data_IF_525352994633
#
_entry.id   IF_525352994633
#
_cell.length_a   1.000
_cell.length_b   1.000
_cell.length_c   1.000
_cell.angle_alpha   90.00
_cell.angle_beta   90.00
_cell.angle_gamma   90.00
#
_symmetry.space_group_name_H-M   'P 1'
#
loop_
_entity.id
_entity.type
_entity.pdbx_description
1 polymer ?
#
# COMPACT_ATOMS: atom_id res chain seq x y z
N UNK A 1 7.42 -13.08 9.42
CA UNK A 1 8.95 -12.30 9.18
C UNK A 1 9.65 -11.36 9.73
N UNK A 2 9.03 -9.74 9.71
CA UNK A 2 9.33 -8.97 11.18
C UNK A 2 9.49 -9.94 11.92
N UNK A 3 8.97 -10.46 12.90
CA UNK A 3 9.11 -11.48 14.19
C UNK A 3 10.36 -12.46 13.91
N UNK A 4 11.07 -12.87 12.76
CA UNK A 4 11.84 -13.68 12.93
C UNK A 4 13.43 -12.41 13.01
N UNK A 5 13.21 -11.03 12.20
CA UNK A 5 14.18 -10.40 11.99
C UNK A 5 14.30 -9.77 14.14
N UNK A 6 13.20 -9.77 14.55
CA UNK A 6 13.19 -9.35 15.94
C UNK A 6 13.93 -10.50 16.51
N UNK A 7 13.44 -11.50 16.78
CA UNK A 7 13.90 -12.84 17.12
C UNK A 7 15.61 -12.70 16.94
N UNK A 8 15.82 -12.35 15.86
CA UNK A 8 17.31 -12.55 15.71
C UNK A 8 18.11 -11.36 16.38
N UNK A 9 17.65 -9.80 16.35
CA UNK A 9 18.39 -8.50 16.43
C UNK A 9 18.55 -8.83 18.29
N UNK A 10 17.77 -9.25 19.32
CA UNK A 10 17.17 -9.85 20.50
C UNK A 10 18.07 -10.81 20.83
N UNK A 11 18.72 -11.42 19.78
CA UNK A 11 19.10 -13.25 20.47
C UNK A 11 18.35 -13.97 21.18
N UNK A 12 16.89 -13.71 20.95
CA UNK A 12 15.80 -15.09 21.27
C UNK A 12 15.59 -16.11 20.36
N UNK A 13 15.51 -17.44 20.85
CA UNK A 13 15.01 -18.90 20.38
C UNK A 13 13.53 -18.99 19.87
N UNK A 14 12.66 -18.48 20.31
CA UNK A 14 11.16 -17.79 19.98
C UNK A 14 10.94 -17.25 20.70
N UNK A 15 9.68 -16.51 20.38
CA UNK A 15 9.05 -14.86 21.41
C UNK A 15 8.49 -15.51 22.49
N UNK A 16 8.44 -16.46 23.21
CA UNK A 16 8.88 -16.40 24.82
C UNK A 16 10.24 -16.65 25.40
N UNK A 17 10.97 -16.21 24.75
CA UNK A 17 12.46 -16.64 25.25
C UNK A 17 13.33 -15.33 25.88
N UNK A 18 13.71 -15.01 26.85
CA UNK A 18 13.97 -13.96 27.21
C UNK A 18 15.31 -13.20 25.84
N UNK A 19 15.06 -11.63 25.83
CA UNK A 19 15.70 -11.27 25.22
C UNK A 19 17.38 -11.44 25.77
N UNK A 20 18.47 -11.98 24.75
CA UNK A 20 19.63 -12.00 25.40
C UNK A 20 20.71 -10.72 24.56
N UNK A 21 20.63 -9.74 23.41
CA UNK A 21 21.13 -8.98 23.08
C UNK A 21 20.06 -7.85 22.90
N UNK A 22 20.96 -5.95 22.70
CA UNK A 22 20.74 -5.57 22.28
C UNK A 22 19.15 -4.96 22.70
N UNK A 23 18.73 -5.24 24.29
CA UNK A 23 17.68 -4.75 25.38
C UNK A 23 18.87 -3.67 25.92
N UNK A 24 17.53 -2.15 25.95
CA UNK A 24 17.49 -1.15 26.79
C UNK A 24 17.99 -1.45 27.74
N UNK A 25 19.23 -0.64 28.36
CA UNK A 25 19.15 -0.07 29.90
C UNK A 25 18.01 0.52 30.34
N UNK A 26 16.92 0.03 30.78
CA UNK A 26 15.74 1.09 31.47
C UNK A 26 15.70 1.91 31.98
N UNK A 27 16.03 2.93 31.85
CA UNK A 27 16.14 4.20 32.50
C UNK A 27 14.34 4.32 33.41
N UNK A 28 14.47 5.26 34.77
CA UNK A 28 13.30 5.16 35.92
C UNK A 28 12.82 5.90 34.93
N UNK A 29 12.92 7.78 34.47
CA UNK A 29 11.87 8.04 33.62
C UNK A 29 10.69 7.88 32.28
N UNK A 30 9.82 7.76 32.43
CA UNK A 30 9.16 7.69 31.59
C UNK A 30 8.82 8.28 30.12
N UNK A 31 9.69 9.70 30.71
CA UNK A 31 9.80 10.55 28.53
C UNK A 31 11.20 9.50 28.20
N UNK A 32 12.23 9.26 29.42
CA UNK A 32 13.46 8.81 28.34
C UNK A 32 13.08 7.38 28.32
N UNK A 33 12.48 6.73 29.02
CA UNK A 33 12.43 4.95 28.29
C UNK A 33 11.22 5.51 26.38
N UNK A 34 10.50 6.42 26.63
CA UNK A 34 10.03 6.19 25.21
C UNK A 34 11.27 6.54 23.86
N UNK A 35 12.16 7.56 25.04
CA UNK A 35 13.54 7.74 23.95
C UNK A 35 14.20 6.89 23.55
N UNK A 36 14.43 5.95 24.51
CA UNK A 36 15.26 4.07 24.90
C UNK A 36 14.56 3.42 23.64
N UNK A 37 12.96 3.41 23.41
CA UNK A 37 12.47 2.83 22.66
C UNK A 37 12.90 3.25 20.94
N UNK A 38 12.80 4.28 20.73
CA UNK A 38 13.01 5.19 19.52
C UNK A 38 14.26 4.50 19.16
N UNK A 39 15.43 5.19 20.04
CA UNK A 39 16.55 4.79 19.50
C UNK A 39 17.20 3.23 19.72
N UNK A 40 15.99 2.18 20.32
CA UNK A 40 16.27 0.50 19.78
C UNK A 40 15.70 0.62 18.92
N UNK A 41 14.29 1.25 18.30
CA UNK A 41 13.67 0.62 16.76
C UNK A 41 14.48 1.62 15.79
N UNK A 42 15.36 3.04 15.96
CA UNK A 42 16.17 3.19 14.94
C UNK A 42 17.33 2.07 14.81
N UNK A 43 17.50 2.14 15.50
CA UNK A 43 19.17 0.78 15.68
C UNK A 43 18.25 -0.46 14.77
N UNK A 44 16.96 -0.84 14.99
CA UNK A 44 17.23 -2.37 14.72
C UNK A 44 16.51 -1.75 13.21
N UNK A 45 16.10 -0.52 12.93
CA UNK A 45 15.64 -0.50 11.02
C UNK A 45 16.94 -0.33 10.25
N UNK A 46 18.45 0.05 11.42
CA UNK A 46 19.69 0.67 10.50
C UNK A 46 20.10 -0.65 10.31
N UNK A 47 19.88 -1.25 11.16
CA UNK A 47 20.95 -3.31 11.25
C UNK A 47 20.20 -3.85 10.19
N UNK A 48 18.49 -3.93 10.28
CA UNK A 48 17.91 -4.57 9.09
C UNK A 48 17.67 -3.81 7.41
N UNK A 49 18.24 -2.38 7.95
CA UNK A 49 18.88 -1.51 6.16
C UNK A 49 17.36 -1.44 5.72
N UNK A 50 16.47 -1.02 6.29
CA UNK A 50 15.34 0.20 5.74
C UNK A 50 15.33 1.45 5.56
N UNK A 51 16.85 1.95 5.97
CA UNK A 51 17.25 3.30 5.66
C UNK A 51 18.80 2.93 5.10
N UNK A 52 19.09 1.99 4.94
CA UNK A 52 20.75 2.80 4.83
C UNK A 52 21.00 2.20 3.17
N UNK A 53 21.87 3.02 2.67
CA UNK A 53 22.07 2.94 1.27
C UNK A 53 23.32 1.49 1.18
N UNK A 54 22.93 0.60 0.54
CA UNK A 54 23.70 -0.58 0.41
C UNK A 54 25.33 -0.22 -0.07
N UNK A 55 26.13 -0.47 0.84
CA UNK A 55 27.64 -0.02 0.87
C UNK A 55 28.02 -1.40 0.04
N UNK A 56 29.67 -1.10 -0.80
CA UNK A 56 30.28 -2.09 -1.70
C UNK A 56 30.27 -3.30 -1.24
N UNK A 57 30.23 -3.52 0.29
CA UNK A 57 30.66 -4.90 0.98
C UNK A 57 29.28 -5.52 0.77
N UNK A 58 28.28 -4.91 1.10
CA UNK A 58 27.03 -5.74 0.63
C UNK A 58 26.81 -5.93 -0.87
N UNK A 59 26.78 -5.38 -1.93
CA UNK A 59 27.40 -5.99 -3.18
C UNK A 59 28.24 -7.13 -3.46
N UNK A 60 29.25 -7.50 -2.83
CA UNK A 60 29.85 -8.67 -2.84
C UNK A 60 29.82 -9.79 -2.54
N UNK A 61 28.55 -9.83 -1.48
CA UNK A 61 27.93 -11.02 -0.60
C UNK A 61 26.79 -11.91 -1.44
N UNK A 62 27.70 -12.85 -1.88
CA UNK A 62 26.56 -13.88 -2.44
C UNK A 62 25.86 -14.77 -1.37
N UNK A 63 24.76 -14.00 -0.46
CA UNK A 63 23.53 -14.82 -0.40
C UNK A 63 22.16 -14.34 -0.86
N UNK A 64 21.64 -15.12 -1.72
CA UNK A 64 20.67 -14.49 -2.41
C UNK A 64 19.38 -14.75 -1.35
N UNK A 65 19.38 -15.32 -0.57
CA UNK A 65 18.09 -15.94 0.89
C UNK A 65 18.15 -14.62 1.49
N UNK A 66 19.02 -14.45 1.97
CA UNK A 66 19.34 -13.03 2.91
C UNK A 66 18.34 -11.81 1.70
N UNK A 67 19.10 -11.82 0.59
CA UNK A 67 18.98 -10.46 -0.59
C UNK A 67 17.29 -10.68 -0.81
N UNK A 68 16.56 -11.67 -0.94
CA UNK A 68 15.48 -12.10 -1.08
C UNK A 68 14.37 -12.10 0.20
N UNK A 69 14.55 -12.27 1.33
CA UNK A 69 13.70 -12.10 2.64
C UNK A 69 14.13 -10.50 3.00
N UNK A 70 14.95 -9.92 3.04
CA UNK A 70 15.35 -8.47 3.21
C UNK A 70 14.25 -7.84 1.95
N UNK A 71 14.43 -8.32 0.76
CA UNK A 71 13.89 -7.00 -0.35
C UNK A 71 11.58 -7.26 0.12
N UNK A 72 11.72 -8.99 0.29
CA UNK A 72 10.16 -8.66 0.77
C UNK A 72 9.96 -8.05 1.53
N UNK A 73 10.62 -8.01 2.89
CA UNK A 73 10.19 -7.12 4.17
C UNK A 73 10.12 -5.93 3.78
N UNK A 74 11.06 -5.28 2.86
CA UNK A 74 10.61 -3.93 2.27
C UNK A 74 9.45 -3.54 1.92
N UNK A 75 9.02 -4.45 0.59
CA UNK A 75 7.39 -4.15 0.36
C UNK A 75 6.08 -4.20 1.42
N UNK A 76 6.64 -5.76 2.55
CA UNK A 76 5.71 -5.45 3.75
C UNK A 76 5.71 -4.57 4.16
N UNK A 77 6.44 -3.78 4.84
CA UNK A 77 6.69 -2.54 5.97
C UNK A 77 5.91 -1.80 4.71
N UNK A 78 6.03 -1.39 3.43
CA UNK A 78 5.84 -0.86 2.85
C UNK A 78 3.71 -0.62 2.65
N UNK A 79 3.57 -1.95 2.46
CA UNK A 79 2.52 -2.36 2.39
C UNK A 79 1.38 -1.84 3.92
N UNK A 80 2.10 -2.63 4.48
CA UNK A 80 1.90 -2.35 5.93
C UNK A 80 1.26 -0.64 6.91
N UNK A 81 2.16 0.03 6.22
CA UNK A 81 2.44 1.18 6.60
C UNK A 81 1.22 2.32 5.60
N UNK A 82 1.11 1.56 4.70
CA UNK A 82 -0.24 2.39 3.90
C UNK A 82 -1.79 1.85 4.36
N UNK A 83 -1.74 0.78 4.70
CA UNK A 83 -2.87 -0.17 5.10
C UNK A 83 -3.35 0.58 6.52
N UNK A 84 -2.06 0.78 7.49
CA UNK A 84 -1.99 2.30 8.17
C UNK A 84 -3.25 2.93 8.17
N UNK A 85 -2.56 3.62 7.05
CA UNK A 85 -2.64 4.96 6.53
C UNK A 85 -3.92 4.91 6.51
N UNK A 86 -4.59 4.22 5.53
CA UNK A 86 -5.80 4.42 5.22
C UNK A 86 -7.27 3.53 6.15
N UNK A 87 -6.54 2.53 7.29
CA UNK A 87 -7.58 2.28 8.03
C UNK A 87 -7.44 3.37 9.39
N UNK A 88 -6.85 4.31 9.39
CA UNK A 88 -6.30 5.25 10.37
C UNK A 88 -7.31 6.37 10.02
N UNK A 89 -7.22 6.74 8.45
CA UNK A 89 -7.88 8.05 7.56
C UNK A 89 -6.35 8.93 7.60
N UNK A 90 -5.59 9.03 7.90
CA UNK A 90 -4.46 9.91 8.49
C UNK A 90 -3.78 10.39 6.93
N UNK A 91 -4.64 11.50 6.86
CA UNK A 91 -4.29 12.57 6.16
C UNK A 91 -3.11 13.37 5.95
N UNK A 92 -1.86 13.22 7.43
CA UNK A 92 -0.91 13.80 6.99
C UNK A 92 0.26 12.91 7.16
N UNK A 93 -0.05 11.42 6.85
CA UNK A 93 1.01 10.66 6.42
C UNK A 93 0.33 9.80 5.08
N UNK A 94 -0.49 10.24 4.57
CA UNK A 94 -0.58 10.01 3.29
C UNK A 94 -0.10 10.26 1.79
N UNK A 95 0.36 11.52 1.76
CA UNK A 95 1.43 12.31 0.49
C UNK A 95 2.53 11.68 1.08
N UNK A 96 3.12 12.05 2.11
CA UNK A 96 5.06 11.16 2.42
C UNK A 96 4.96 9.59 1.62
N UNK A 97 3.46 8.69 1.76
CA UNK A 97 3.47 7.15 2.31
C UNK A 97 3.20 6.92 0.35
N UNK A 98 2.76 7.79 -0.28
CA UNK A 98 2.56 7.76 -1.59
C UNK A 98 4.06 8.27 -2.44
N UNK A 99 4.64 9.29 -2.04
CA UNK A 99 5.76 9.47 -2.00
C UNK A 99 7.06 8.19 -2.09
N UNK A 100 6.71 7.58 -0.96
CA UNK A 100 7.58 6.23 -0.64
C UNK A 100 7.13 5.00 -1.96
N UNK A 101 5.79 5.20 -2.12
CA UNK A 101 5.37 4.06 -3.13
C UNK A 101 6.13 4.27 -4.49
N UNK A 102 5.69 5.69 -4.86
CA UNK A 102 6.44 6.03 -6.04
C UNK A 102 7.59 5.46 -6.35
N UNK A 103 8.58 5.80 -5.52
CA UNK A 103 10.40 5.03 -5.80
C UNK A 103 10.15 3.52 -5.97
N UNK A 104 9.35 2.51 -5.36
CA UNK A 104 8.88 1.56 -5.07
C UNK A 104 8.40 0.78 -6.78
N UNK A 105 7.24 1.52 -7.08
CA UNK A 105 6.63 1.25 -8.85
C UNK A 105 7.96 2.03 -9.59
N UNK A 106 8.56 2.50 -9.49
CA UNK A 106 9.75 3.38 -10.59
C UNK A 106 10.53 1.80 -10.45
N UNK A 107 11.21 1.55 -9.62
CA UNK A 107 12.08 0.38 -9.42
C UNK A 107 11.39 -0.97 -10.05
N UNK A 108 9.85 -1.18 -10.33
CA UNK A 108 9.93 -2.01 -10.79
C UNK A 108 9.36 -2.16 -12.31
N UNK A 109 9.01 -0.76 -12.86
CA UNK A 109 8.79 -0.74 -13.94
C UNK A 109 8.80 0.68 -14.12
N UNK A 110 10.23 1.43 -15.24
CA UNK A 110 10.46 2.66 -15.38
C UNK A 110 9.25 3.53 -16.29
N UNK A 111 8.35 2.82 -16.76
CA UNK A 111 7.41 2.92 -17.27
C UNK A 111 5.96 2.75 -16.71
N UNK A 112 5.81 2.73 -15.42
CA UNK A 112 4.62 2.43 -14.26
C UNK A 112 3.57 3.51 -14.43
N UNK A 113 2.16 3.35 -14.92
CA UNK A 113 1.41 4.15 -14.43
C UNK A 113 1.20 4.28 -13.03
N UNK A 114 0.97 3.63 -12.03
CA UNK A 114 1.45 3.99 -10.83
C UNK A 114 1.84 4.89 -10.42
N UNK A 115 3.78 4.96 -10.68
CA UNK A 115 4.36 6.17 -10.72
C UNK A 115 3.70 7.40 -11.36
N UNK A 116 3.35 7.11 -12.23
CA UNK A 116 2.38 8.86 -12.83
C UNK A 116 1.46 9.39 -11.80
N UNK A 117 0.79 8.49 -11.53
CA UNK A 117 -0.50 8.55 -10.92
C UNK A 117 -0.27 8.86 -9.44
N UNK A 118 0.48 8.45 -8.68
CA UNK A 118 0.96 8.89 -8.03
C UNK A 118 2.16 10.40 -7.60
N UNK A 119 3.21 10.86 -8.53
CA UNK A 119 3.19 11.74 -8.84
C UNK A 119 2.44 12.93 -9.23
N UNK A 120 1.43 12.97 -10.34
CA UNK A 120 0.02 13.55 -10.22
C UNK A 120 -0.86 13.77 -8.77
N UNK A 121 -1.17 12.76 -7.98
CA UNK A 121 -1.78 13.12 -7.13
C UNK A 121 -0.99 13.94 -5.95
N UNK A 122 0.86 13.45 -5.53
CA UNK A 122 1.73 14.26 -4.62
C UNK A 122 1.53 16.16 -5.39
N UNK A 123 2.05 16.18 -6.82
CA UNK A 123 1.65 17.48 -7.55
C UNK A 123 0.50 18.29 -6.90
N UNK A 124 -0.68 17.99 -7.10
CA UNK A 124 -2.10 18.59 -6.94
C UNK A 124 -1.99 18.69 -5.68
N UNK A 125 -1.84 17.80 -4.81
CA UNK A 125 -1.72 17.96 -2.92
C UNK A 125 -0.99 19.26 -1.92
N UNK A 126 0.49 19.17 -2.85
CA UNK A 126 1.36 20.22 -2.18
C UNK A 126 1.51 21.25 -2.86
N UNK A 127 1.58 20.97 -4.31
CA UNK A 127 1.72 22.51 -5.53
C UNK A 127 0.41 22.50 -5.99
N UNK A 128 -0.72 22.51 -6.76
CA UNK A 128 -1.75 22.77 -7.04
C UNK A 128 -2.77 23.36 -6.69
N UNK A 129 -3.25 22.57 -5.53
CA UNK A 129 -4.64 22.79 -4.89
C UNK A 129 -4.52 24.00 -3.83
N UNK A 130 -5.86 24.54 -3.82
CA UNK A 130 -5.96 25.65 -2.86
C UNK A 130 -5.49 24.50 -1.06
N UNK A 131 -5.29 25.21 -0.40
CA UNK A 131 -5.54 24.90 1.21
C UNK A 131 -6.73 24.13 1.56
N UNK A 132 -7.78 24.48 1.36
CA UNK A 132 -9.35 24.26 1.09
C UNK A 132 -8.97 22.57 0.45
N UNK A 133 -8.89 22.97 -1.07
CA UNK A 133 -9.37 21.76 -1.97
C UNK A 133 -8.78 20.49 -1.82
N UNK A 134 -7.26 20.75 -1.24
CA UNK A 134 -5.85 20.30 -0.65
C UNK A 134 -6.77 19.20 0.05
N UNK A 135 -7.30 19.86 1.28
CA UNK A 135 -8.06 19.03 2.77
C UNK A 135 -9.23 18.16 2.13
N UNK A 136 -9.92 18.93 1.42
CA UNK A 136 -10.85 17.92 0.67
C UNK A 136 -10.57 16.84 0.06
N UNK A 137 -9.73 17.22 -0.45
CA UNK A 137 -9.31 15.73 -1.33
C UNK A 137 -8.57 14.53 -0.38
N UNK A 138 -7.97 15.36 0.93
CA UNK A 138 -7.20 14.10 1.30
C UNK A 138 -8.41 13.47 2.47
N UNK A 139 -9.10 14.54 3.24
CA UNK A 139 -9.87 14.14 3.94
C UNK A 139 -11.12 12.82 3.07
N UNK A 140 -11.46 12.96 1.97
CA UNK A 140 -12.34 12.58 1.21
C UNK A 140 -11.53 11.43 0.41
N UNK A 141 -10.67 11.18 0.89
CA UNK A 141 -9.49 9.93 -0.02
C UNK A 141 -10.00 8.93 0.73
N UNK A 142 -10.99 8.66 2.38
CA UNK A 142 -10.96 8.10 3.33
C UNK A 142 -12.45 8.16 3.70
N UNK A 143 -13.30 7.06 3.37
CA UNK A 143 -14.69 6.86 4.16
C UNK A 143 -14.49 5.79 5.43
N UNK A 144 -15.45 6.54 6.42
CA UNK A 144 -15.74 5.82 7.63
C UNK A 144 -16.88 5.00 7.42
N UNK A 145 -17.28 3.68 6.54
CA UNK A 145 -18.84 3.71 6.34
C UNK A 145 -19.56 2.64 7.50
N UNK A 146 -19.16 2.28 8.77
CA UNK A 146 -19.27 1.39 9.75
C UNK A 146 -19.27 2.22 10.92
N UNK A 147 -18.59 3.26 10.96
CA UNK A 147 -17.59 4.24 12.01
C UNK A 147 -16.58 3.42 13.28
N UNK A 148 -16.00 4.16 13.91
CA UNK A 148 -15.29 3.78 14.98
C UNK A 148 -13.93 4.27 14.23
N UNK A 149 -12.66 3.63 15.41
CA UNK A 149 -11.19 4.30 14.91
C UNK A 149 -10.67 3.10 14.17
N UNK A 150 -9.84 3.24 13.16
CA UNK A 150 -9.08 1.89 12.70
C UNK A 150 -9.96 1.39 11.73
N UNK A 151 -11.19 1.81 11.27
CA UNK A 151 -12.28 1.20 10.47
C UNK A 151 -12.45 2.22 9.00
N UNK A 152 -11.49 2.83 8.85
CA UNK A 152 -11.72 3.70 7.34
C UNK A 152 -11.33 2.80 6.51
N UNK A 153 -11.56 2.85 5.26
CA UNK A 153 -11.15 2.03 4.01
C UNK A 153 -11.39 3.47 2.61
N UNK A 154 -10.55 3.01 1.92
CA UNK A 154 -10.36 4.21 0.77
C UNK A 154 -11.81 4.36 0.25
N UNK A 155 -11.98 5.39 -0.40
CA UNK A 155 -13.02 5.75 -1.32
C UNK A 155 -13.29 5.23 -2.34
N UNK A 156 -12.05 5.20 -2.93
CA UNK A 156 -12.30 4.17 -4.47
C UNK A 156 -13.00 3.11 -4.31
N UNK A 157 -12.37 2.24 -3.08
CA UNK A 157 -12.55 1.13 -2.97
C UNK A 157 -14.08 0.88 -2.58
N UNK A 158 -15.19 2.06 -1.56
CA UNK A 158 -16.12 2.05 -1.44
C UNK A 158 -17.02 2.01 -3.08
N UNK A 159 -16.84 3.25 -3.98
CA UNK A 159 -16.75 3.09 -4.80
C UNK A 159 -17.25 1.80 -6.00
N UNK A 160 -16.45 1.35 -5.95
CA UNK A 160 -15.97 0.15 -6.43
C UNK A 160 -16.79 -0.78 -6.25
N UNK A 161 -17.18 -0.81 -5.05
CA UNK A 161 -18.11 -2.13 -4.53
C UNK A 161 -19.52 -1.71 -4.62
N UNK A 162 -19.99 -0.30 -4.51
CA UNK A 162 -21.08 0.32 -5.23
C UNK A 162 -21.50 -0.09 -7.07
N UNK A 163 -20.67 0.73 -7.51
CA UNK A 163 -20.44 0.17 -8.79
C UNK A 163 -20.61 -0.97 -9.57
N UNK A 164 -20.15 -2.02 -8.63
CA UNK A 164 -20.37 -3.76 -8.69
C UNK A 164 -22.05 -3.67 -8.59
N UNK A 165 -21.84 -3.52 -7.48
CA UNK A 165 -23.25 -3.72 -6.84
C UNK A 165 -24.50 -3.59 -7.95
N UNK A 166 -24.58 -2.15 -8.58
CA UNK A 166 -25.18 -1.39 -9.44
C UNK A 166 -25.01 -2.23 -11.10
N UNK A 167 -24.41 -2.61 -11.29
CA UNK A 167 -24.00 -3.53 -12.11
C UNK A 167 -24.20 -5.27 -12.09
N UNK A 168 -24.36 -5.59 -11.26
CA UNK A 168 -25.01 -7.11 -10.84
C UNK A 168 -26.52 -6.94 -11.11
N UNK A 169 -26.70 -5.65 -10.15
CA UNK A 169 -28.75 -5.56 -10.80
C UNK A 169 -28.91 -5.01 -12.46
N UNK A 170 -28.26 -4.15 -12.46
CA UNK A 170 -28.81 -3.59 -14.28
C UNK A 170 -28.23 -5.39 -15.09
N UNK A 171 -27.49 -6.77 -14.54
CA UNK A 171 -27.44 -7.29 -15.21
C UNK A 171 -28.87 -8.43 -14.51
N UNK A 172 -29.55 -8.42 -13.58
CA UNK A 172 -30.58 -8.72 -13.17
C UNK A 172 -31.59 -8.57 -14.04
N UNK A 173 -31.29 -7.34 -14.51
CA UNK A 173 -32.95 -7.05 -15.45
C UNK A 173 -33.41 -7.75 -16.49
N UNK A 174 -31.91 -8.63 -17.25
CA UNK A 174 -32.52 -9.72 -17.92
C UNK A 174 -32.40 -8.79 -19.66
N UNK A 175 -33.71 -8.92 -20.15
CA UNK A 175 -34.04 -8.18 -21.56
C UNK A 175 -34.84 -6.71 -20.91
N UNK A 176 -35.25 -6.52 -19.62
CA UNK A 176 -36.16 -5.87 -19.36
C UNK A 176 -35.70 -4.41 -18.93
N UNK A 177 -34.15 -4.34 -19.83
CA UNK A 177 -33.29 -3.15 -19.73
C UNK A 177 -33.97 -1.84 -20.37
N UNK A 178 -34.95 -0.81 -19.81
CA UNK A 178 -35.48 0.22 -19.55
C UNK A 178 -34.87 1.01 -19.21
N UNK A 179 -34.92 2.26 -19.65
CA UNK A 179 -33.43 3.53 -18.69
C UNK A 179 -34.31 3.50 -17.34
N UNK A 180 -35.71 3.56 -17.05
CA UNK A 180 -36.98 4.02 -15.88
C UNK A 180 -36.23 2.41 -15.27
N UNK A 181 -36.38 1.43 -15.41
CA UNK A 181 -35.91 0.11 -14.80
C UNK A 181 -34.30 0.03 -14.18
N UNK A 182 -33.55 0.70 -15.24
CA UNK A 182 -32.27 0.95 -14.82
C UNK A 182 -31.92 1.97 -13.93
N UNK A 183 -32.52 2.64 -13.91
CA UNK A 183 -32.10 4.16 -13.01
C UNK A 183 -32.75 3.71 -11.43
N UNK A 184 -34.64 2.81 -11.53
CA UNK A 184 -34.65 2.43 -10.26
C UNK A 184 -33.64 1.34 -9.81
N UNK A 185 -33.34 0.46 -10.08
CA UNK A 185 -32.29 -0.29 -9.65
C UNK A 185 -31.13 0.13 -9.28
N UNK A 186 -30.47 0.88 -9.98
CA UNK A 186 -29.22 1.64 -9.68
C UNK A 186 -29.53 2.39 -8.48
N UNK A 187 -30.30 2.89 -8.37
CA UNK A 187 -30.84 3.88 -6.90
C UNK A 187 -30.90 2.91 -5.74
N UNK A 188 -31.59 1.79 -5.95
CA UNK A 188 -32.25 0.90 -4.69
C UNK A 188 -30.89 0.15 -4.61
N UNK A 189 -29.72 -0.09 -5.30
CA UNK A 189 -28.73 -1.03 -5.59
C UNK A 189 -28.10 -1.51 -4.14
N UNK A 190 -27.21 -0.19 -3.55
CA UNK A 190 -26.77 -0.36 -1.88
C UNK A 190 -27.50 -1.08 -1.26
N UNK A 191 -28.61 -0.55 -0.85
CA UNK A 191 -30.09 -0.77 -0.04
C UNK A 191 -30.47 -2.42 -0.06
N UNK A 192 -30.60 -2.86 -1.84
CA UNK A 192 -31.16 -4.01 -1.53
C UNK A 192 -29.73 -5.10 -1.39
N UNK A 193 -28.57 -4.46 -1.74
CA UNK A 193 -27.61 -5.16 -1.03
C UNK A 193 -27.19 -5.17 0.33
N UNK A 194 -27.18 -4.63 1.32
CA UNK A 194 -27.50 -4.44 2.58
C UNK A 194 -28.37 -5.46 3.31
N UNK A 195 -29.88 -5.40 2.83
CA UNK A 195 -31.22 -5.98 2.78
C UNK A 195 -30.50 -7.59 2.95
N UNK A 196 -30.02 -7.59 1.50
CA UNK A 196 -29.71 -9.20 1.47
C UNK A 196 -28.36 -9.66 2.17
N UNK A 197 -27.34 -8.68 2.70
CA UNK A 197 -26.73 -9.24 3.46
C UNK A 197 -27.28 -9.19 4.76
N UNK A 198 -28.55 -8.83 5.22
CA UNK A 198 -29.12 -8.78 7.16
C UNK A 198 -29.62 -9.55 7.01
N UNK A 199 -30.43 -10.60 5.67
CA UNK A 199 -31.26 -11.83 5.50
C UNK A 199 -30.15 -13.11 5.56
N UNK A 200 -28.66 -12.85 4.93
CA UNK A 200 -28.00 -13.64 4.64
C UNK A 200 -27.31 -14.11 6.27
N UNK A 201 -27.41 -13.52 6.77
CA UNK A 201 -27.02 -13.18 8.48
C UNK A 201 -28.04 -13.46 9.46
N UNK A 202 -28.84 -13.17 8.96
CA UNK A 202 -30.29 -13.96 9.78
C UNK A 202 -30.46 -15.01 9.95
N UNK A 203 -30.46 -15.85 8.47
CA UNK A 203 -30.46 -17.27 8.49
C UNK A 203 -28.88 -18.03 8.50
N UNK A 204 -27.82 -17.40 8.79
CA UNK A 204 -26.52 -18.12 9.33
C UNK A 204 -26.42 -18.36 7.88
N UNK A 205 -26.66 -17.86 6.64
CA UNK A 205 -25.88 -18.70 5.56
C UNK A 205 -24.49 -18.29 5.18
N UNK A 206 -24.00 -18.88 5.31
CA UNK A 206 -22.18 -18.63 4.92
C UNK A 206 -22.06 -18.03 3.49
N UNK A 207 -21.84 -17.66 2.84
CA UNK A 207 -21.69 -16.35 2.00
C UNK A 207 -20.92 -17.93 1.05
N UNK A 208 -21.03 -18.67 -0.07
CA UNK A 208 -20.35 -19.18 -0.46
C UNK A 208 -18.51 -19.15 -0.86
N UNK A 209 -17.93 -19.57 -0.43
CA UNK A 209 -16.53 -18.76 -0.79
C UNK A 209 -16.25 -19.18 -2.10
N UNK A 210 -15.92 -18.40 -3.02
CA UNK A 210 -15.40 -18.38 -4.47
C UNK A 210 -14.06 -19.20 -4.24
N UNK A 211 -13.83 -20.23 -5.67
CA UNK A 211 -12.96 -20.70 -5.44
C UNK A 211 -11.42 -20.46 -4.86
N UNK A 212 -11.10 -19.45 -4.92
CA UNK A 212 -10.11 -18.44 -4.40
C UNK A 212 -10.31 -17.72 -3.45
N UNK A 213 -11.34 -18.30 -1.99
CA UNK A 213 -11.37 -17.48 -0.78
C UNK A 213 -10.28 -18.55 -0.32
N UNK A 214 -9.17 -18.68 -0.21
CA UNK A 214 -7.88 -19.12 0.39
C UNK A 214 -8.13 -18.97 1.55
N UNK A 215 -8.83 -19.45 2.64
CA UNK A 215 -8.81 -18.98 4.14
C UNK A 215 -7.47 -19.07 4.47
N UNK A 216 -6.87 -17.98 5.20
CA UNK A 216 -5.76 -18.64 5.63
C UNK A 216 -5.35 -19.53 6.95
N UNK A 217 -4.75 -20.37 6.34
CA UNK A 217 -4.78 -21.67 7.38
C UNK A 217 -3.77 -21.72 8.16
N UNK A 218 -3.80 -21.48 9.22
CA UNK A 218 -3.17 -21.57 10.29
C UNK A 218 -2.19 -22.70 10.58
N UNK A 219 -2.11 -23.75 9.86
CA UNK A 219 -1.51 -24.90 9.61
C UNK A 219 -0.57 -24.12 8.45
N UNK A 220 -0.57 -23.54 7.67
CA UNK A 220 0.19 -23.27 6.41
C UNK A 220 1.08 -21.94 7.32
N UNK A 221 0.61 -21.27 7.75
CA UNK A 221 1.53 -20.04 8.82
C UNK A 221 2.54 -20.45 9.74
N UNK A 222 1.63 -21.49 10.12
CA UNK A 222 2.57 -22.50 11.37
C UNK A 222 4.07 -23.00 10.52
N UNK A 223 3.74 -23.79 9.32
CA UNK A 223 4.45 -24.40 8.93
C UNK A 223 5.67 -23.97 7.70
N UNK A 224 5.01 -22.47 7.66
CA UNK A 224 6.22 -21.14 7.21
C UNK A 224 7.26 -20.85 8.57
N UNK A 225 6.35 -20.58 9.39
CA UNK A 225 6.97 -20.23 10.38
C UNK A 225 8.32 -20.66 10.91
N UNK A 226 7.87 -22.51 11.05
CA UNK A 226 9.00 -23.18 11.57
C UNK A 226 9.74 -23.18 10.07
N UNK A 227 9.44 -23.17 8.85
CA UNK A 227 10.88 -22.80 7.95
C UNK A 227 11.43 -22.24 7.84
N UNK A 228 11.33 -20.61 7.86
CA UNK A 228 11.58 -19.56 8.28
C UNK A 228 12.80 -19.78 9.87
N UNK A 229 12.82 -20.31 10.40
CA UNK A 229 13.22 -20.70 11.79
C UNK A 229 14.21 -21.21 11.34
N UNK A 230 14.21 -22.56 10.37
CA UNK A 230 15.03 -23.14 10.33
C UNK A 230 16.06 -22.36 9.63
N UNK A 231 15.52 -21.40 8.41
CA UNK A 231 16.39 -20.99 7.82
C UNK A 231 17.37 -20.21 8.26
N UNK A 232 16.77 -19.41 8.82
CA UNK A 232 17.72 -17.74 10.08
C UNK A 232 17.52 -16.96 8.33
N UNK A 233 16.57 -16.41 7.73
CA UNK A 233 16.93 -15.86 6.65
C UNK A 233 18.06 -14.63 6.70
N UNK A 234 17.72 -14.16 7.58
CA UNK A 234 18.58 -12.66 8.22
C UNK A 234 19.82 -12.68 8.74
N UNK A 235 20.47 -14.10 9.12
CA UNK A 235 21.22 -14.68 9.53
C UNK A 235 22.20 -14.61 8.28
N UNK A 236 23.31 -13.72 7.79
CA UNK A 236 24.40 -13.99 6.93
C UNK A 236 24.98 -15.34 6.79
N UNK A 237 25.02 -15.92 5.57
CA UNK A 237 25.55 -16.87 5.50
C UNK A 237 26.12 -17.17 4.15
N UNK A 238 27.45 -16.99 3.88
CA UNK A 238 27.88 -17.36 2.45
C UNK A 238 27.50 -18.18 1.58
N UNK A 239 27.07 -18.18 0.44
CA UNK A 239 26.88 -18.83 -0.56
C UNK A 239 25.83 -19.45 -0.74
N UNK A 240 24.60 -19.68 0.10
CA UNK A 240 23.25 -19.24 0.18
C UNK A 240 22.70 -19.16 -0.86
N UNK A 241 21.84 -19.47 -1.50
CA UNK A 241 21.10 -19.82 -3.42
C UNK A 241 19.34 -20.08 -3.15
N UNK A 242 19.09 -19.19 -3.35
CA UNK A 242 17.00 -19.15 -3.68
C UNK A 242 17.01 -19.96 -4.89
N UNK A 243 16.57 -20.81 -4.99
CA UNK A 243 16.43 -21.85 -5.64
C UNK A 243 14.75 -20.84 -6.27
N UNK A 244 15.75 -20.88 -8.18
CA UNK A 244 14.18 -20.31 -8.77
C UNK A 244 14.20 -18.65 -8.94
N UNK A 245 14.97 -18.03 -8.50
CA UNK A 245 14.96 -16.64 -8.50
C UNK A 245 16.60 -15.93 -8.75
N UNK A 246 17.41 -16.25 -10.07
CA UNK A 246 18.50 -15.59 -9.97
C UNK A 246 18.36 -14.08 -10.01
N UNK A 247 19.64 -13.39 -9.58
CA UNK A 247 19.69 -12.35 -9.49
C UNK A 247 18.92 -11.28 -8.61
N UNK A 248 18.70 -11.74 -7.28
CA UNK A 248 18.35 -11.00 -6.35
C UNK A 248 18.38 -9.63 -5.98
N UNK A 249 17.71 -8.54 -5.98
CA UNK A 249 18.72 -7.30 -5.15
C UNK A 249 17.98 -6.86 -3.34
N UNK A 250 19.43 -7.18 -3.20
CA UNK A 250 18.82 -6.36 -1.07
C UNK A 250 17.84 -5.57 -0.70
N UNK A 251 17.25 -4.70 -1.77
CA UNK A 251 16.45 -3.59 -1.82
C UNK A 251 15.85 -3.18 -3.20
N UNK A 252 14.43 -3.34 -2.98
CA UNK A 252 14.11 -2.85 -4.61
C UNK A 252 15.02 -1.25 -5.53
N UNK A 253 14.76 -0.56 -4.38
CA UNK A 253 15.22 0.64 -4.57
C UNK A 253 16.54 0.63 -5.00
N UNK A 254 17.68 -0.64 -4.85
CA UNK A 254 18.79 -0.52 -5.77
C UNK A 254 18.77 -0.69 -7.19
N UNK A 255 17.85 -0.90 -7.63
CA UNK A 255 17.49 -0.89 -8.81
C UNK A 255 17.37 0.69 -9.32
N UNK A 256 17.17 1.43 -8.90
CA UNK A 256 17.09 3.05 -9.74
C UNK A 256 17.84 3.49 -9.14
N UNK A 257 18.91 5.08 -10.06
CA UNK A 257 19.53 5.69 -9.42
C UNK A 257 18.72 6.97 -8.96
N UNK A 258 19.22 8.16 -8.18
CA UNK A 258 18.61 9.54 -8.43
C UNK A 258 18.30 10.18 -9.29
N UNK A 259 19.64 9.79 -10.20
CA UNK A 259 19.48 10.58 -11.70
C UNK A 259 18.09 10.16 -12.48
N UNK A 260 17.80 8.60 -12.39
CA UNK A 260 16.95 8.00 -13.00
C UNK A 260 15.96 8.97 -12.49
N UNK A 261 15.75 8.28 -11.29
CA UNK A 261 14.37 9.03 -10.44
C UNK A 261 14.32 10.38 -11.40
N UNK A 262 15.07 11.33 -10.90
CA UNK A 262 15.17 12.95 -10.74
C UNK A 262 14.41 13.13 -13.07
N UNK A 263 15.15 12.29 -13.43
CA UNK A 263 15.06 12.72 -14.98
C UNK A 263 13.23 12.57 -15.35
N UNK A 264 13.13 11.08 -14.58
CA UNK A 264 11.40 10.29 -14.82
C UNK A 264 10.32 11.61 -14.07
N UNK A 265 10.84 12.05 -12.79
CA UNK A 265 9.91 12.95 -12.62
C UNK A 265 9.38 14.49 -13.30
N UNK A 266 10.61 14.75 -14.35
CA UNK A 266 10.85 15.99 -14.82
C UNK A 266 10.29 15.79 -16.03
N UNK A 267 10.27 14.42 -17.05
CA UNK A 267 9.76 13.92 -17.78
C UNK A 267 7.98 13.70 -17.63
N UNK A 268 7.50 13.41 -16.84
CA UNK A 268 6.39 13.63 -16.49
C UNK A 268 5.99 14.88 -16.23
N UNK A 269 6.56 15.47 -15.70
CA UNK A 269 5.95 17.14 -15.03
C UNK A 269 5.61 17.64 -16.61
N UNK A 270 6.89 17.79 -17.77
CA UNK A 270 6.83 18.26 -18.62
C UNK A 270 5.63 17.53 -19.43
N UNK A 271 5.39 16.14 -19.48
CA UNK A 271 4.21 15.80 -20.07
C UNK A 271 2.86 16.02 -19.88
N UNK A 272 2.62 16.45 -18.68
CA UNK A 272 1.53 17.36 -18.05
C UNK A 272 1.26 18.40 -17.95
N UNK A 273 2.43 19.23 -17.86
CA UNK A 273 1.83 20.68 -18.78
C UNK A 273 1.81 20.79 -19.97
N UNK A 274 2.82 20.13 -20.90
CA UNK A 274 2.44 19.86 -22.32
C UNK A 274 0.71 19.32 -22.97
N UNK A 275 0.11 18.34 -22.02
CA UNK A 275 -0.70 17.97 -21.69
C UNK A 275 -2.34 19.30 -21.27
N UNK A 276 -1.81 20.08 -20.81
CA UNK A 276 -2.52 20.97 -20.46
C UNK A 276 -2.60 22.23 -21.19
N UNK A 277 -1.66 22.83 -22.35
CA UNK A 277 -1.63 23.47 -23.34
C UNK A 277 -2.14 23.13 -24.44
N UNK A 278 -2.57 21.83 -24.90
CA UNK A 278 -3.49 21.13 -26.18
C UNK A 278 -4.83 21.06 -25.84
N UNK A 279 -5.26 21.24 -24.13
CA UNK A 279 -6.84 21.09 -24.58
C UNK A 279 -7.35 22.39 -24.20
N UNK A 280 -6.59 23.90 -23.95
CA UNK A 280 -6.60 25.48 -23.69
C UNK A 280 -7.10 26.13 -25.32
N UNK A 281 -7.22 24.89 -26.08
CA UNK A 281 -7.95 25.76 -27.28
C UNK A 281 -9.04 25.10 -28.12
N UNK A 282 -10.43 25.51 -27.13
CA UNK A 282 -11.71 25.30 -27.53
C UNK A 282 -12.05 26.77 -27.96
N UNK A 283 -12.02 26.79 -29.35
CA UNK A 283 -12.46 27.97 -30.35
C UNK A 283 -14.33 28.24 -29.53
N UNK A 284 -14.28 29.30 -28.78
CA UNK A 284 -15.73 29.66 -28.79
C UNK A 284 -16.46 29.73 -30.25
N UNK A 285 -17.54 28.81 -30.14
CA UNK A 285 -18.55 29.04 -31.28
C UNK A 285 -19.31 30.23 -30.67
N UNK A 286 -19.20 31.56 -31.80
CA UNK A 286 -19.68 32.63 -31.83
C UNK A 286 -21.48 32.37 -31.39
N UNK A 287 -21.98 33.24 -30.41
CA UNK A 287 -23.32 33.48 -30.22
C UNK A 287 -23.87 33.59 -31.90
N UNK A 288 -24.79 32.74 -32.05
CA UNK A 288 -26.16 33.08 -33.06
C UNK A 288 -26.90 33.51 -31.72
N UNK A 289 -27.43 34.83 -32.10
CA UNK A 289 -28.19 35.85 -31.94
C UNK A 289 -29.56 35.23 -32.66
N UNK A 290 -30.64 34.57 -32.23
CA UNK A 290 -32.14 34.46 -32.98
C UNK A 290 -32.68 35.69 -32.50
N UNK A 291 -32.95 36.99 -33.17
CA UNK A 291 -34.19 38.31 -32.90
C UNK A 291 -35.04 37.61 -34.18
N UNK A 292 -36.07 37.55 -34.25
CA UNK A 292 -37.25 37.60 -34.63
C UNK A 292 -37.42 36.90 -36.19
#
# INVERSE_FOLDING_TARGET
MVTEQFLQYFGMENVESEPTKNMPIMKKNLSDRRIQIFEMMEKFIAEFGYLKNCTDADAQENDSVFKYCSNLCHWVVLLLNFEDVVREGDFQRIVPSVMYMMQFFLSHSKLSKYFEECLDFVMKCEFLLSPLDRVRVLEGAFANLRGGIGKNIESDLVQENSVRNQKDLIRALGANKTDQAILRATRSADVIAEICSKIDNSLSLKKQSSKHSCSKSLKDEAVIAKTLRKLKPFQRTEGRICQGIPNIHGSPLNRITKEEFSNRVTDVMCRLYYGQTRNGSYDDPQECSDED
#
